data_IF_385466213142
#
_entry.id   IF_385466213142
#
_cell.length_a   1.000
_cell.length_b   1.000
_cell.length_c   1.000
_cell.angle_alpha   90.00
_cell.angle_beta   90.00
_cell.angle_gamma   90.00
#
_symmetry.space_group_name_H-M   'P 1'
#
loop_
_entity.id
_entity.type
_entity.pdbx_description
1 polymer ?
#
# COMPACT_ATOMS: atom_id res chain seq x y z
N UNK A 1 6.35 -19.50 -25.83
CA UNK A 1 5.58 -20.18 -24.39
C UNK A 1 5.80 -21.74 -25.65
N UNK A 2 6.38 -22.70 -24.56
CA UNK A 2 6.55 -23.96 -24.72
C UNK A 2 5.05 -24.32 -24.26
N UNK A 3 4.36 -25.33 -24.86
CA UNK A 3 3.20 -25.90 -24.56
C UNK A 3 1.88 -25.19 -23.93
N UNK A 4 1.70 -23.98 -24.25
CA UNK A 4 0.35 -22.85 -24.41
C UNK A 4 -0.43 -23.95 -25.71
N UNK A 5 -1.42 -24.53 -25.27
CA UNK A 5 -2.26 -24.91 -26.37
C UNK A 5 -3.61 -23.69 -26.81
N UNK A 6 -3.42 -22.63 -26.09
CA UNK A 6 -4.69 -21.89 -25.79
C UNK A 6 -4.60 -21.09 -27.13
N UNK A 7 -5.80 -20.34 -27.64
CA UNK A 7 -5.63 -19.12 -28.53
C UNK A 7 -5.23 -18.22 -27.64
N UNK A 8 -4.14 -17.48 -28.46
CA UNK A 8 -3.33 -16.06 -28.08
C UNK A 8 -3.57 -14.97 -29.25
N UNK A 9 -3.75 -13.46 -29.07
CA UNK A 9 -3.82 -12.65 -29.83
C UNK A 9 -2.74 -11.55 -29.67
N UNK A 10 -2.51 -11.03 -30.62
CA UNK A 10 -1.02 -10.06 -30.75
C UNK A 10 -2.06 -8.73 -30.87
N UNK A 11 -1.56 -7.81 -30.37
CA UNK A 11 -2.05 -6.21 -31.01
C UNK A 11 -0.32 -5.48 -30.74
N UNK A 12 -0.58 -4.59 -32.26
CA UNK A 12 1.22 -3.37 -32.35
C UNK A 12 0.49 -2.46 -32.10
N UNK A 13 1.27 -1.76 -31.41
CA UNK A 13 0.87 -0.13 -30.95
C UNK A 13 1.90 0.52 -30.96
N UNK A 14 1.53 1.58 -31.90
CA UNK A 14 2.83 2.96 -32.51
C UNK A 14 2.29 4.10 -31.17
N UNK A 15 3.02 5.05 -30.60
CA UNK A 15 2.68 6.51 -29.94
C UNK A 15 2.74 6.08 -28.76
N UNK A 16 3.58 5.13 -28.30
CA UNK A 16 3.87 4.77 -26.49
C UNK A 16 4.91 5.30 -26.15
N UNK A 17 5.71 6.34 -26.77
CA UNK A 17 7.13 6.45 -26.75
C UNK A 17 8.08 6.11 -26.77
N UNK A 18 7.76 4.79 -27.94
CA UNK A 18 9.27 4.01 -28.55
C UNK A 18 9.04 4.83 -29.99
N UNK A 19 10.19 4.54 -30.66
CA UNK A 19 10.37 4.40 -32.12
C UNK A 19 9.16 3.04 -32.52
N UNK A 20 10.01 1.69 -32.18
CA UNK A 20 9.83 0.40 -32.70
C UNK A 20 8.30 0.56 -32.16
N UNK A 21 6.98 -0.83 -32.38
CA UNK A 21 6.28 -0.87 -32.08
C UNK A 21 5.68 -1.82 -30.58
N UNK A 22 5.46 -1.17 -29.50
CA UNK A 22 5.01 -1.66 -28.57
C UNK A 22 3.98 -3.13 -28.78
N UNK A 23 4.45 -4.10 -28.64
CA UNK A 23 3.67 -5.25 -29.04
C UNK A 23 2.99 -6.38 -27.64
N UNK A 24 1.78 -6.31 -27.62
CA UNK A 24 0.93 -6.83 -26.57
C UNK A 24 0.57 -8.45 -27.20
N UNK A 25 0.88 -9.25 -26.42
CA UNK A 25 0.17 -10.51 -26.70
C UNK A 25 -0.58 -10.79 -24.96
N UNK A 26 -1.55 -11.55 -25.72
CA UNK A 26 -2.62 -11.66 -24.47
C UNK A 26 -3.41 -12.80 -24.75
N UNK A 27 -4.00 -13.95 -23.65
CA UNK A 27 -5.00 -15.14 -24.08
C UNK A 27 -6.27 -14.22 -23.76
N UNK A 28 -6.48 -13.47 -23.51
CA UNK A 28 -7.92 -12.62 -23.58
C UNK A 28 -8.21 -12.33 -24.40
N UNK A 29 -9.22 -12.85 -25.73
CA UNK A 29 -10.00 -12.60 -26.24
C UNK A 29 -11.10 -11.67 -26.28
N UNK A 30 -11.67 -11.58 -25.03
CA UNK A 30 -12.89 -10.69 -24.72
C UNK A 30 -12.32 -9.43 -24.54
N UNK A 31 -11.28 -8.67 -23.87
CA UNK A 31 -10.54 -7.53 -23.59
C UNK A 31 -10.47 -6.49 -24.87
N UNK A 32 -11.02 -5.45 -24.81
CA UNK A 32 -10.51 -4.60 -25.79
C UNK A 32 -9.37 -4.17 -25.76
N UNK A 33 -8.74 -3.74 -27.43
CA UNK A 33 -7.53 -3.32 -27.93
C UNK A 33 -7.23 -2.27 -26.75
N UNK A 34 -8.14 -1.47 -26.26
CA UNK A 34 -8.17 -0.26 -25.52
C UNK A 34 -7.66 -0.33 -23.98
N UNK A 35 -8.56 -1.63 -23.98
CA UNK A 35 -8.17 -2.07 -22.45
C UNK A 35 -6.79 -2.92 -21.30
N UNK A 36 -6.57 -3.59 -22.90
CA UNK A 36 -5.08 -4.03 -22.73
C UNK A 36 -4.07 -2.56 -22.84
N UNK A 37 -4.31 -1.62 -23.79
CA UNK A 37 -3.34 -0.66 -23.80
C UNK A 37 -3.29 0.38 -22.39
N UNK A 38 -4.88 0.71 -21.70
CA UNK A 38 -5.15 1.14 -20.47
C UNK A 38 -4.07 0.30 -19.55
N UNK A 39 -4.37 -1.04 -19.56
CA UNK A 39 -3.60 -1.61 -17.96
C UNK A 39 -2.20 -1.63 -18.32
N UNK A 40 -1.69 -1.76 -19.67
CA UNK A 40 -0.18 -1.85 -20.04
C UNK A 40 0.12 -0.39 -19.17
N UNK A 41 -0.61 0.85 -19.24
CA UNK A 41 -0.51 2.29 -19.17
C UNK A 41 0.02 2.41 -17.37
N UNK A 42 -1.35 1.29 -16.78
CA UNK A 42 -1.06 1.46 -15.37
C UNK A 42 -0.26 0.67 -14.66
N UNK A 43 0.73 -0.01 -15.58
CA UNK A 43 2.14 -0.61 -14.94
C UNK A 43 2.97 0.60 -14.95
N UNK A 44 3.52 1.35 -15.03
CA UNK A 44 3.93 2.60 -14.72
C UNK A 44 3.91 3.00 -13.22
N UNK A 45 2.14 3.10 -12.94
CA UNK A 45 1.99 3.43 -11.68
C UNK A 45 2.24 2.46 -10.78
N UNK A 46 2.34 0.93 -10.92
CA UNK A 46 3.02 -0.45 -10.37
C UNK A 46 4.14 -0.04 -9.97
N UNK A 47 5.34 0.29 -10.85
CA UNK A 47 6.34 0.40 -10.87
C UNK A 47 7.00 1.95 -10.25
N UNK A 48 6.24 2.69 -10.14
CA UNK A 48 6.46 3.79 -9.55
C UNK A 48 6.03 4.00 -8.11
N UNK A 49 4.74 3.18 -7.56
CA UNK A 49 4.42 2.52 -6.26
C UNK A 49 5.14 1.77 -5.55
N UNK A 50 5.97 1.02 -6.46
CA UNK A 50 6.86 -0.01 -6.15
C UNK A 50 8.19 0.86 -5.90
N UNK A 51 8.57 1.32 -6.86
CA UNK A 51 9.98 2.48 -6.82
C UNK A 51 9.70 3.24 -5.58
N UNK A 52 8.47 3.95 -5.31
CA UNK A 52 7.80 4.79 -4.03
C UNK A 52 8.01 3.94 -2.77
N UNK A 53 7.70 2.80 -3.04
CA UNK A 53 7.67 2.29 -1.48
C UNK A 53 9.15 1.55 -1.22
N UNK A 54 9.89 1.13 -1.88
CA UNK A 54 11.40 0.36 -1.97
C UNK A 54 12.08 1.94 -1.45
N UNK A 55 12.20 3.04 -1.96
CA UNK A 55 12.49 4.07 -1.65
C UNK A 55 12.40 4.66 -0.12
N UNK A 56 10.91 4.04 0.27
CA UNK A 56 10.39 5.12 1.86
C UNK A 56 11.08 3.98 3.22
N UNK A 57 10.47 2.75 2.62
CA UNK A 57 11.19 1.03 3.72
C UNK A 57 12.63 1.25 3.69
N UNK A 58 13.51 1.63 2.80
CA UNK A 58 14.78 1.71 2.60
C UNK A 58 15.29 2.76 3.13
N UNK A 59 15.28 3.77 3.12
CA UNK A 59 15.87 4.76 3.66
C UNK A 59 15.30 5.19 5.02
N UNK A 60 13.79 5.06 5.78
CA UNK A 60 13.06 5.69 7.05
C UNK A 60 12.61 4.41 7.84
N UNK A 61 12.35 3.25 7.77
CA UNK A 61 11.59 2.51 8.68
C UNK A 61 12.26 0.77 8.74
N UNK A 62 12.89 0.76 8.41
CA UNK A 62 13.61 -0.89 8.32
C UNK A 62 15.10 -1.01 7.70
N UNK A 63 15.81 -0.50 9.24
CA UNK A 63 17.08 -0.90 8.36
C UNK A 63 17.67 -2.23 9.04
N UNK A 64 18.10 -3.25 8.42
CA UNK A 64 18.48 -4.49 8.61
C UNK A 64 19.37 -4.96 7.86
N UNK A 65 20.90 -4.41 8.46
CA UNK A 65 22.28 -4.64 7.85
C UNK A 65 23.00 -5.62 7.54
N UNK A 66 21.87 -6.67 7.75
CA UNK A 66 22.48 -8.67 7.54
C UNK A 66 21.75 -8.93 5.88
N UNK A 67 22.93 -9.73 5.13
CA UNK A 67 22.55 -10.14 3.96
C UNK A 67 21.47 -10.84 3.47
N UNK A 68 20.81 -11.84 5.17
CA UNK A 68 20.40 -12.31 4.20
C UNK A 68 18.32 -11.87 4.15
N UNK A 69 18.60 -10.38 4.26
CA UNK A 69 17.24 -9.44 4.12
C UNK A 69 16.86 -9.44 3.00
N UNK A 70 17.33 -9.26 1.65
CA UNK A 70 16.60 -8.95 0.15
C UNK A 70 15.66 -9.80 0.12
N UNK A 71 14.96 -10.69 0.48
CA UNK A 71 13.92 -11.08 0.17
C UNK A 71 12.91 -11.00 1.22
N UNK A 72 12.99 -11.08 2.84
CA UNK A 72 12.48 -10.62 3.08
C UNK A 72 12.37 -8.88 3.47
N UNK A 73 13.02 -8.20 3.15
CA UNK A 73 13.10 -6.60 3.13
C UNK A 73 12.14 -6.16 2.09
N UNK A 74 12.16 -7.08 0.51
CA UNK A 74 11.03 -7.30 -0.78
C UNK A 74 9.77 -7.65 -0.11
N UNK A 75 9.37 -8.82 0.85
CA UNK A 75 8.33 -8.82 1.43
C UNK A 75 7.63 -7.95 2.13
N UNK A 76 8.30 -7.82 3.04
CA UNK A 76 8.01 -6.56 4.30
C UNK A 76 7.27 -4.95 3.38
N UNK A 77 8.41 -5.20 2.10
CA UNK A 77 8.09 -3.73 1.34
C UNK A 77 6.93 -4.03 0.94
N UNK A 78 6.77 -4.61 0.46
CA UNK A 78 5.02 -5.11 -0.39
C UNK A 78 4.17 -5.26 0.59
N UNK A 79 3.95 -5.84 1.46
CA UNK A 79 3.26 -5.69 2.89
C UNK A 79 2.95 -4.64 3.36
N UNK A 80 3.84 -3.57 3.84
CA UNK A 80 3.72 -2.44 4.40
C UNK A 80 2.99 -1.53 3.21
N UNK A 81 3.23 -1.46 1.71
CA UNK A 81 2.63 -0.60 0.34
C UNK A 81 1.58 -1.54 0.91
N UNK A 82 0.79 -2.25 0.93
CA UNK A 82 -0.97 -2.86 1.21
C UNK A 82 -1.42 -2.32 2.26
N UNK A 83 -1.16 -2.19 3.28
CA UNK A 83 -1.04 -1.58 4.61
C UNK A 83 -1.39 -0.62 4.53
N UNK A 84 -0.07 0.78 4.06
CA UNK A 84 -0.55 1.81 3.45
C UNK A 84 -1.71 2.29 2.41
N UNK A 85 -1.79 1.71 1.62
CA UNK A 85 -2.59 1.47 0.68
C UNK A 85 -3.81 1.32 0.89
N UNK A 86 -4.37 0.37 2.09
CA UNK A 86 -5.46 0.03 3.21
C UNK A 86 -5.94 1.35 3.65
N UNK A 87 -4.86 1.50 4.52
CA UNK A 87 -4.90 2.91 5.12
C UNK A 87 -5.59 4.22 4.63
N UNK A 88 -4.84 4.53 3.41
CA UNK A 88 -4.87 5.50 2.33
C UNK A 88 -6.53 5.12 2.01
N UNK A 89 -7.47 4.23 1.80
CA UNK A 89 -8.67 3.79 1.55
C UNK A 89 -9.79 3.90 2.75
N UNK A 90 -9.36 4.01 3.47
CA UNK A 90 -10.08 4.57 5.26
C UNK A 90 -10.25 6.15 5.20
N UNK A 91 -9.37 6.26 4.80
CA UNK A 91 -8.88 8.02 4.54
C UNK A 91 -10.01 9.19 4.21
N UNK A 92 -11.18 9.68 4.32
CA UNK A 92 -11.91 10.41 3.53
C UNK A 92 -10.74 11.49 2.87
N UNK A 93 -10.75 11.81 1.40
CA UNK A 93 -9.89 12.50 0.78
C UNK A 93 -8.19 12.11 0.67
N UNK A 94 -8.14 11.00 0.58
CA UNK A 94 -6.71 10.12 0.33
C UNK A 94 -7.04 8.70 -0.08
N UNK A 95 -7.63 8.55 -1.27
CA UNK A 95 -8.04 7.35 -1.58
C UNK A 95 -6.58 6.99 -2.71
N UNK A 96 -6.29 8.08 -3.05
CA UNK A 96 -4.87 7.74 -4.13
C UNK A 96 -3.62 8.41 -3.58
N UNK A 97 -2.99 8.77 -2.05
CA UNK A 97 -1.92 9.59 -2.09
C UNK A 97 -0.77 8.48 -2.02
N UNK A 98 0.45 8.72 -2.66
CA UNK A 98 2.18 7.42 -1.80
C UNK A 98 1.96 7.88 -0.84
N UNK A 99 2.46 6.42 -0.29
CA UNK A 99 2.61 5.90 0.97
C UNK A 99 3.17 6.75 2.05
N UNK A 100 4.03 7.90 1.62
CA UNK A 100 4.51 8.68 2.06
C UNK A 100 4.03 10.17 2.60
N UNK A 101 3.17 10.29 2.06
CA UNK A 101 2.39 11.61 2.12
C UNK A 101 0.96 10.68 3.45
N UNK A 102 0.82 9.56 3.22
CA UNK A 102 0.22 8.95 4.09
C UNK A 102 0.96 9.07 6.03
N UNK A 103 2.37 8.68 5.45
CA UNK A 103 2.81 8.29 6.47
C UNK A 103 3.12 9.82 7.88
N UNK A 104 3.74 10.55 6.90
CA UNK A 104 3.73 12.23 7.21
C UNK A 104 2.64 12.92 7.72
N UNK A 105 1.29 12.28 7.61
CA UNK A 105 -0.11 12.75 7.68
C UNK A 105 -0.26 12.48 9.53
N UNK A 106 0.09 10.85 9.40
CA UNK A 106 -1.28 10.33 9.92
C UNK A 106 -0.27 9.30 10.76
N UNK A 107 1.13 8.68 10.74
CA UNK A 107 1.66 7.46 11.11
C UNK A 107 2.91 8.46 11.61
N UNK A 108 3.62 9.79 11.35
CA UNK A 108 4.44 10.15 11.51
C UNK A 108 4.18 11.32 12.60
N UNK A 109 3.65 10.95 13.63
CA UNK A 109 3.34 12.04 14.86
C UNK A 109 3.66 10.98 16.41
N UNK A 110 3.65 12.11 17.07
CA UNK A 110 3.93 12.11 18.92
C UNK A 110 2.58 11.83 19.02
N UNK A 111 2.39 10.58 20.26
CA UNK A 111 1.43 10.11 20.91
C UNK A 111 1.66 9.26 22.18
N UNK A 112 1.03 9.30 23.11
CA UNK A 112 1.24 8.84 24.49
C UNK A 112 0.54 7.33 24.05
N UNK A 113 1.12 6.24 24.75
CA UNK A 113 0.36 5.00 24.55
C UNK A 113 0.12 4.59 26.11
N UNK A 114 -0.76 4.07 26.69
CA UNK A 114 -1.44 3.62 28.06
C UNK A 114 -1.55 2.43 27.57
N UNK A 115 -0.76 1.16 28.13
CA UNK A 115 -1.36 -0.11 28.53
C UNK A 115 -1.65 -0.49 29.50
N UNK A 116 -3.82 -0.83 29.66
CA UNK A 116 -4.72 -0.83 30.20
C UNK A 116 -4.23 -2.56 31.06
N UNK A 117 -4.14 -2.35 32.42
CA UNK A 117 -4.18 -4.27 32.94
C UNK A 117 -5.44 -4.66 32.02
N UNK A 118 -6.62 -4.19 31.81
CA UNK A 118 -7.92 -4.52 31.18
C UNK A 118 -8.02 -5.16 30.05
N UNK A 119 -6.99 -5.32 29.42
CA UNK A 119 -6.70 -5.87 28.14
C UNK A 119 -6.84 -4.55 26.94
N UNK A 120 -6.95 -3.27 27.34
CA UNK A 120 -6.84 -2.05 26.46
C UNK A 120 -5.52 -1.73 26.50
N UNK A 121 -5.21 -1.21 24.80
CA UNK A 121 -4.29 -0.11 24.77
C UNK A 121 -5.00 1.40 24.01
N UNK A 122 -5.01 2.13 24.58
CA UNK A 122 -5.07 3.46 24.37
C UNK A 122 -4.10 4.51 23.97
N UNK A 123 -4.33 4.52 22.55
CA UNK A 123 -3.42 5.70 21.97
C UNK A 123 -4.12 7.22 22.27
N UNK A 124 -3.27 7.69 22.45
CA UNK A 124 -3.72 9.44 22.81
C UNK A 124 -2.68 9.89 21.51
N UNK A 125 -3.65 10.93 20.61
CA UNK A 125 -3.28 11.46 19.53
C UNK A 125 -2.74 12.81 20.35
N UNK A 126 -1.68 13.69 20.24
CA UNK A 126 -1.31 14.78 20.52
C UNK A 126 -2.74 15.50 19.11
N UNK A 127 -2.57 16.82 19.47
CA UNK A 127 -3.48 17.98 18.83
C UNK A 127 -3.05 18.44 17.52
N UNK A 128 -3.75 17.97 15.98
CA UNK A 128 -3.06 17.97 14.79
C UNK A 128 -4.32 17.96 13.85
N UNK A 129 -4.36 18.81 12.85
CA UNK A 129 -4.84 19.22 11.66
C UNK A 129 -5.64 18.31 10.96
N UNK A 130 -5.14 17.46 11.01
CA UNK A 130 -5.46 15.77 10.45
C UNK A 130 -6.20 15.01 11.20
N UNK A 131 -6.30 15.07 12.54
CA UNK A 131 -7.22 14.31 13.61
C UNK A 131 -8.75 14.06 13.46
N UNK A 132 -9.19 14.73 13.16
CA UNK A 132 -10.33 14.98 12.63
C UNK A 132 -10.66 13.37 11.22
N UNK A 133 -9.87 13.65 10.68
CA UNK A 133 -10.18 12.87 9.09
C UNK A 133 -9.82 11.07 10.05
N UNK A 134 -9.02 11.07 10.89
CA UNK A 134 -8.65 10.01 11.62
C UNK A 134 -9.88 9.39 12.29
N UNK A 135 -9.97 10.24 13.04
CA UNK A 135 -11.60 9.86 13.79
C UNK A 135 -12.54 9.55 13.10
N UNK A 136 -12.68 10.09 11.57
CA UNK A 136 -13.98 9.87 10.70
C UNK A 136 -13.19 8.42 10.41
N UNK A 137 -12.28 7.86 10.22
CA UNK A 137 -12.11 6.85 9.43
C UNK A 137 -12.25 5.49 10.64
N UNK A 138 -12.81 5.87 11.40
CA UNK A 138 -12.82 5.16 13.35
C UNK A 138 -12.38 3.65 12.89
N UNK A 139 -10.73 3.43 12.66
CA UNK A 139 -10.11 2.40 12.92
C UNK A 139 -10.04 1.72 14.16
N UNK A 140 -10.70 1.81 14.72
CA UNK A 140 -10.42 1.33 16.04
C UNK A 140 -11.94 0.68 16.44
N UNK A 141 -13.64 0.71 15.57
CA UNK A 141 -14.48 0.66 15.96
C UNK A 141 -14.89 -0.99 15.70
N UNK A 142 -13.82 -1.77 15.13
CA UNK A 142 -14.13 -2.77 14.94
C UNK A 142 -12.96 -3.90 15.45
N UNK A 143 -11.77 -3.04 15.60
CA UNK A 143 -10.16 -3.75 16.22
C UNK A 143 -10.74 -5.42 16.34
N UNK A 144 -10.09 -6.14 15.97
CA UNK A 144 -10.39 -7.31 16.79
C UNK A 144 -9.48 -7.40 18.05
N UNK A 145 -9.72 -8.61 18.99
CA UNK A 145 -8.40 -8.57 20.17
C UNK A 145 -7.22 -9.03 19.26
N UNK A 146 -6.11 -8.57 19.60
CA UNK A 146 -4.34 -8.78 19.00
C UNK A 146 -4.40 -9.90 19.43
N UNK A 147 -4.06 -11.16 19.51
CA UNK A 147 -3.74 -12.33 19.86
C UNK A 147 -2.29 -12.35 20.75
N UNK A 148 -1.88 -11.91 19.40
CA UNK A 148 -0.02 -11.92 20.59
C UNK A 148 0.02 -10.78 21.20
N UNK A 149 -0.87 -9.98 21.36
CA UNK A 149 -0.75 -8.86 22.31
C UNK A 149 -1.59 -9.37 23.62
N UNK A 150 -1.57 -10.50 23.89
CA UNK A 150 -2.39 -10.87 24.87
C UNK A 150 -4.26 -10.54 24.71
N UNK A 151 -4.89 -11.05 23.55
CA UNK A 151 -6.21 -10.66 23.33
C UNK A 151 -6.39 -8.89 24.01
N UNK A 152 -5.41 -7.55 23.64
CA UNK A 152 -5.85 -6.57 23.87
C UNK A 152 -6.68 -6.03 22.30
N UNK A 153 -7.16 -5.34 23.22
CA UNK A 153 -8.18 -4.53 22.26
C UNK A 153 -7.01 -2.71 22.12
N UNK A 154 -7.25 -2.81 20.85
CA UNK A 154 -7.37 -1.09 20.19
C UNK A 154 -7.88 -0.10 20.47
N UNK A 155 -7.94 1.05 20.80
CA UNK A 155 -8.54 1.96 21.31
C UNK A 155 -7.76 3.47 20.94
N UNK A 156 -8.52 4.09 20.14
CA UNK A 156 -7.78 5.88 19.58
C UNK A 156 -8.66 6.86 20.39
N UNK A 157 -8.09 7.65 21.09
CA UNK A 157 -8.70 8.97 21.51
C UNK A 157 -7.85 9.94 21.06
N UNK A 158 -8.49 10.86 20.55
CA UNK A 158 -7.90 12.48 19.75
C UNK A 158 -8.47 13.60 20.57
N UNK A 159 -7.16 14.06 20.81
CA UNK A 159 -7.25 15.37 21.75
C UNK A 159 -8.32 16.67 20.69
#
# INVERSE_FOLDING_TARGET
>A
MPNYAGMARQVAVRGLGREKPTLFLSNNAHTSPRDLVMNYARRNGVEDALGSSVNFFHLDCLASDVRLNVDLDTVLTVLAQGCYRWLATQLHGFGQPKPKRVYRKFVEMPGTIEIESRRRILVYFERRAYNPVLREAQLDKNCPPIPWLGNRRLEFSYL
#
